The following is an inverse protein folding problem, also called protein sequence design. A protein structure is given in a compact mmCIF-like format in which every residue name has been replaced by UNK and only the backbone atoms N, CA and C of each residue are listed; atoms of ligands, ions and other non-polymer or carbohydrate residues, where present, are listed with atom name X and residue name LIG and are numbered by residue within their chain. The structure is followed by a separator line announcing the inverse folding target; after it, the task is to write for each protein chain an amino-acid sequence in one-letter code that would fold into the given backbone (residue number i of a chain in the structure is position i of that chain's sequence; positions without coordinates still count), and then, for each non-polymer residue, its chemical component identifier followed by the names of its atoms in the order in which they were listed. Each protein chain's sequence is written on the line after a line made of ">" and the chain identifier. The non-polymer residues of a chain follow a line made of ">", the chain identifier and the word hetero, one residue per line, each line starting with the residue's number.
data_IF_562456091857
#
_entry.id   IF_562456091857
#
_cell.length_a   1.000
_cell.length_b   1.000
_cell.length_c   1.000
_cell.angle_alpha   90.00
_cell.angle_beta   90.00
_cell.angle_gamma   90.00
#
_symmetry.space_group_name_H-M   'P 1'
#
loop_
_entity.id
_entity.type
_entity.pdbx_description
1 polymer ?
#
# COMPACT_ATOMS: atom_id res chain seq x y z
N UNK A 1 15.43 -25.34 29.28
CA UNK A 1 14.96 -24.83 28.07
C UNK A 1 15.89 -24.40 27.06
N UNK A 2 15.52 -24.92 25.96
CA UNK A 2 16.66 -24.59 24.93
C UNK A 2 16.00 -23.38 23.81
N UNK A 3 16.46 -22.10 24.38
CA UNK A 3 16.43 -21.18 23.38
C UNK A 3 16.56 -21.65 21.81
N UNK A 4 15.79 -21.22 20.86
CA UNK A 4 16.44 -21.12 19.86
C UNK A 4 16.41 -20.28 18.89
N UNK A 5 17.89 -19.72 18.31
CA UNK A 5 17.93 -18.52 17.77
C UNK A 5 17.83 -18.76 16.22
N UNK A 6 16.90 -17.82 15.88
CA UNK A 6 16.63 -17.51 14.03
C UNK A 6 17.98 -17.37 13.44
N UNK A 7 17.91 -18.11 12.48
CA UNK A 7 19.13 -18.19 11.05
C UNK A 7 19.00 -17.40 10.17
N UNK A 8 20.19 -16.45 10.24
CA UNK A 8 20.32 -15.39 9.62
C UNK A 8 20.07 -15.73 8.22
N UNK A 9 20.07 -16.56 7.21
CA UNK A 9 19.52 -16.67 6.00
C UNK A 9 18.39 -17.27 5.16
N UNK A 10 17.42 -17.04 5.80
CA UNK A 10 16.22 -16.97 5.18
C UNK A 10 15.76 -15.95 4.09
N UNK A 11 16.78 -16.10 2.89
CA UNK A 11 16.38 -14.92 1.71
C UNK A 11 14.88 -15.71 1.40
N UNK A 12 13.40 -15.93 1.58
CA UNK A 12 12.72 -17.07 1.13
C UNK A 12 11.19 -16.34 1.38
N UNK A 13 10.71 -15.08 0.91
CA UNK A 13 9.69 -14.91 0.22
C UNK A 13 8.98 -14.14 -1.06
N UNK A 14 10.22 -14.81 -2.05
CA UNK A 14 9.37 -14.90 -3.25
C UNK A 14 8.17 -15.93 -3.98
N UNK A 15 6.89 -15.38 -3.31
CA UNK A 15 5.78 -16.20 -3.41
C UNK A 15 5.69 -15.67 -5.50
N UNK A 16 5.35 -16.61 -6.26
CA UNK A 16 5.77 -16.64 -7.81
C UNK A 16 4.60 -17.10 -8.06
N UNK A 17 3.47 -15.73 -8.46
CA UNK A 17 2.02 -15.74 -8.65
C UNK A 17 1.78 -16.27 -10.53
N UNK A 18 1.61 -16.70 -11.04
CA UNK A 18 1.12 -17.29 -12.63
C UNK A 18 0.89 -15.86 -13.61
N UNK A 19 1.48 -15.50 -14.59
CA UNK A 19 1.55 -14.64 -15.55
C UNK A 19 0.46 -15.00 -16.65
N UNK A 20 -0.69 -14.38 -16.78
CA UNK A 20 -1.11 -14.50 -17.87
C UNK A 20 -1.24 -13.38 -18.49
N UNK A 21 -0.33 -13.58 -19.53
CA UNK A 21 -0.60 -12.55 -21.08
C UNK A 21 -1.34 -12.68 -21.82
N UNK A 22 -1.86 -11.47 -22.40
CA UNK A 22 -3.15 -11.66 -23.43
C UNK A 22 -2.57 -10.22 -23.86
N UNK A 23 -2.92 -10.01 -25.15
CA UNK A 23 -2.05 -8.61 -26.21
C UNK A 23 -2.98 -7.83 -26.66
N UNK A 24 -4.04 -7.59 -25.92
CA UNK A 24 -5.21 -7.30 -27.14
C UNK A 24 -5.14 -5.30 -26.41
N UNK A 25 -4.21 -4.63 -25.75
CA UNK A 25 -4.39 -3.61 -25.10
C UNK A 25 -3.53 -3.02 -26.14
N UNK A 26 -3.05 -2.87 -26.94
CA UNK A 26 -1.52 -1.99 -28.11
C UNK A 26 -2.99 -0.93 -28.90
N UNK A 27 -3.97 -0.82 -29.15
CA UNK A 27 -4.69 -0.35 -29.98
C UNK A 27 -5.64 0.90 -29.81
N UNK A 28 -5.34 1.58 -28.23
CA UNK A 28 -6.08 2.59 -27.81
C UNK A 28 -5.06 4.34 -27.34
N UNK A 29 -3.95 4.04 -28.33
CA UNK A 29 -3.01 5.25 -27.86
C UNK A 29 -2.84 6.38 -29.06
N UNK A 30 -3.73 6.51 -29.78
CA UNK A 30 -3.71 7.45 -31.12
C UNK A 30 -4.80 8.21 -31.55
N UNK A 31 -5.86 8.97 -30.53
CA UNK A 31 -6.07 9.65 -30.17
C UNK A 31 -6.50 10.44 -28.68
N UNK A 32 -5.89 11.52 -27.85
CA UNK A 32 -5.90 12.39 -28.81
C UNK A 32 -4.77 13.64 -28.30
N UNK A 33 -4.50 14.32 -29.56
CA UNK A 33 -3.68 15.67 -29.09
C UNK A 33 -3.99 16.50 -30.16
N UNK A 34 -4.06 18.15 -30.21
CA UNK A 34 -3.47 18.88 -29.93
C UNK A 34 -4.00 19.55 -28.83
N UNK A 35 -3.18 21.16 -28.63
CA UNK A 35 -3.80 22.13 -27.70
C UNK A 35 -5.33 22.88 -27.30
N UNK A 36 -5.52 23.39 -26.49
CA UNK A 36 -5.30 25.02 -25.85
C UNK A 36 -6.79 25.47 -25.53
N UNK A 37 -6.49 26.53 -24.03
CA UNK A 37 -5.51 26.91 -23.50
C UNK A 37 -5.82 27.70 -22.41
N UNK A 38 -5.55 27.72 -21.28
CA UNK A 38 -5.38 29.37 -20.29
C UNK A 38 -6.56 29.38 -19.71
N UNK A 39 -6.48 29.32 -18.32
CA UNK A 39 -7.14 29.95 -16.97
C UNK A 39 -6.62 30.14 -15.95
N UNK A 40 -5.40 30.73 -15.78
CA UNK A 40 -4.89 31.50 -14.56
C UNK A 40 -5.35 32.47 -13.24
N UNK A 41 -6.32 31.42 -12.25
CA UNK A 41 -6.86 32.00 -10.98
C UNK A 41 -5.08 32.33 -9.92
N UNK A 42 -4.64 33.46 -9.91
CA UNK A 42 -3.18 33.58 -8.64
C UNK A 42 -3.88 33.46 -7.63
N UNK A 43 -3.52 31.90 -7.18
CA UNK A 43 -3.37 31.84 -5.37
C UNK A 43 -1.87 31.56 -5.26
N UNK A 44 -1.52 32.55 -4.23
CA UNK A 44 -0.04 32.61 -4.01
C UNK A 44 0.17 31.78 -3.05
N UNK A 45 0.89 30.72 -3.76
CA UNK A 45 1.77 29.81 -3.60
C UNK A 45 3.28 29.90 -4.41
N UNK A 46 4.67 29.64 -4.09
CA UNK A 46 5.66 29.50 -4.46
C UNK A 46 5.05 28.49 -5.57
N UNK A 47 5.61 28.79 -6.91
CA UNK A 47 5.79 28.15 -8.00
C UNK A 47 7.03 26.72 -7.65
N UNK A 48 6.78 25.47 -7.41
CA UNK A 48 7.52 24.79 -7.62
C UNK A 48 8.17 24.63 -8.99
N UNK A 49 9.65 24.29 -9.05
CA UNK A 49 9.82 24.70 -9.76
C UNK A 49 10.19 23.11 -10.69
N UNK A 50 9.75 22.97 -12.37
CA UNK A 50 9.67 21.76 -12.95
C UNK A 50 10.74 20.24 -12.09
N UNK A 51 11.90 20.94 -12.58
CA UNK A 51 12.58 20.03 -12.11
C UNK A 51 12.45 19.31 -10.40
N UNK A 52 12.21 19.74 -9.81
CA UNK A 52 12.19 19.54 -8.14
C UNK A 52 11.35 18.52 -7.71
N UNK A 53 9.91 18.71 -8.87
CA UNK A 53 9.09 18.00 -9.25
C UNK A 53 9.49 16.72 -9.70
N UNK A 54 10.32 16.94 -10.39
CA UNK A 54 10.59 15.48 -11.19
C UNK A 54 11.64 14.70 -10.52
N UNK A 55 12.45 15.32 -9.47
CA UNK A 55 13.15 14.95 -8.80
C UNK A 55 12.72 13.87 -7.87
N UNK A 56 11.95 14.45 -7.05
CA UNK A 56 10.81 13.90 -6.23
C UNK A 56 10.03 12.70 -6.44
N UNK A 57 9.59 12.80 -8.22
CA UNK A 57 8.57 11.95 -8.77
C UNK A 57 9.26 10.60 -8.83
N UNK A 58 11.14 10.84 -9.22
CA UNK A 58 11.62 9.99 -9.62
C UNK A 58 12.58 9.20 -8.35
N UNK A 59 12.59 10.31 -7.22
CA UNK A 59 12.58 8.99 -6.00
C UNK A 59 12.00 8.15 -5.59
N UNK A 60 10.55 8.13 -5.63
CA UNK A 60 9.04 7.30 -5.88
C UNK A 60 9.49 6.19 -6.48
N UNK A 61 9.64 6.65 -7.55
CA UNK A 61 9.92 5.51 -8.73
C UNK A 61 11.10 4.64 -8.30
N UNK A 62 12.06 4.84 -7.97
CA UNK A 62 12.98 4.72 -7.48
C UNK A 62 12.93 3.65 -5.66
N UNK A 63 12.23 4.28 -5.63
CA UNK A 63 11.95 3.48 -4.34
C UNK A 63 10.85 2.38 -4.32
N UNK A 64 10.28 2.34 -5.02
CA UNK A 64 8.90 1.25 -5.84
C UNK A 64 8.74 0.59 -6.58
N UNK A 65 10.64 0.72 -6.95
CA UNK A 65 11.47 -0.54 -7.92
C UNK A 65 11.72 -1.70 -7.02
N UNK A 66 12.23 -2.11 -6.12
CA UNK A 66 12.00 -3.17 -5.53
C UNK A 66 11.02 -3.77 -4.27
N UNK A 67 9.59 -2.84 -5.24
CA UNK A 67 8.56 -4.20 -3.85
C UNK A 67 8.20 -4.63 -5.07
N UNK A 68 7.16 -5.73 -5.02
CA UNK A 68 6.53 -7.06 -5.60
C UNK A 68 5.53 -6.61 -6.09
N UNK A 69 5.11 -5.03 -6.33
CA UNK A 69 3.91 -4.25 -7.16
C UNK A 69 4.89 -2.90 -7.56
N UNK A 70 5.94 -2.71 -8.67
CA UNK A 70 6.46 -1.80 -8.37
C UNK A 70 5.44 0.01 -9.42
N UNK A 71 4.35 -0.81 -10.00
CA UNK A 71 3.35 0.27 -10.47
C UNK A 71 2.62 0.64 -9.77
N UNK A 72 1.69 -0.02 -8.56
CA UNK A 72 0.97 -0.05 -7.84
C UNK A 72 1.27 0.70 -6.85
N UNK A 73 2.63 0.49 -6.20
CA UNK A 73 3.12 1.57 -5.42
C UNK A 73 3.76 2.67 -5.81
N UNK A 74 4.05 3.13 -7.74
CA UNK A 74 3.97 4.30 -8.01
C UNK A 74 3.22 5.15 -8.59
N UNK A 75 1.99 4.35 -8.70
CA UNK A 75 0.39 4.86 -8.66
C UNK A 75 0.20 6.22 -7.71
N UNK A 76 0.32 4.49 -6.50
CA UNK A 76 -0.38 5.09 -4.96
C UNK A 76 0.61 6.10 -4.57
N UNK A 77 1.67 6.31 -4.52
CA UNK A 77 2.44 7.07 -3.82
C UNK A 77 3.25 8.46 -4.51
N UNK A 78 2.89 8.31 -5.91
CA UNK A 78 3.24 9.64 -7.09
C UNK A 78 2.92 10.73 -6.91
N UNK A 79 1.34 10.90 -6.09
CA UNK A 79 0.59 12.09 -6.08
C UNK A 79 1.02 12.91 -4.99
N UNK A 80 1.67 12.24 -3.78
CA UNK A 80 2.26 12.88 -2.58
C UNK A 80 4.08 12.91 -2.58
N UNK A 81 4.40 13.28 -3.70
CA UNK A 81 6.12 13.12 -4.40
C UNK A 81 6.36 14.36 -3.75
N UNK A 82 5.67 15.12 -3.66
CA UNK A 82 5.30 17.03 -3.07
C UNK A 82 5.66 16.71 -1.74
N UNK A 83 4.90 15.75 -0.67
CA UNK A 83 4.91 15.69 1.03
C UNK A 83 6.27 14.93 0.83
N UNK A 84 6.89 13.86 0.50
CA UNK A 84 8.05 12.99 0.28
C UNK A 84 8.90 13.55 0.05
N UNK A 85 9.24 14.09 -1.00
CA UNK A 85 10.41 14.51 -1.35
C UNK A 85 11.67 13.61 -1.75
N UNK A 86 12.98 13.53 -1.26
CA UNK A 86 13.69 12.58 -0.98
C UNK A 86 13.91 11.95 0.38
N UNK A 87 12.91 12.02 0.88
CA UNK A 87 13.31 11.29 2.77
C UNK A 87 12.54 10.08 2.43
N UNK A 88 12.95 9.23 3.42
CA UNK A 88 12.67 7.55 3.26
C UNK A 88 11.46 7.62 4.44
N UNK A 89 11.94 8.73 5.79
CA UNK A 89 11.32 8.43 6.74
C UNK A 89 9.32 8.83 6.35
N UNK A 90 9.81 10.41 5.08
CA UNK A 90 8.19 11.02 5.36
C UNK A 90 7.26 10.10 3.72
N UNK A 91 8.40 8.93 3.19
CA UNK A 91 8.09 7.82 2.06
C UNK A 91 7.08 7.28 2.89
N UNK A 92 7.61 5.85 3.72
CA UNK A 92 7.34 5.45 4.54
C UNK A 92 6.08 5.94 5.49
N UNK A 93 5.79 7.02 5.99
CA UNK A 93 4.67 7.26 6.61
C UNK A 93 3.58 7.23 5.20
N UNK A 94 4.25 8.10 4.60
CA UNK A 94 2.75 8.06 3.18
C UNK A 94 2.50 6.23 2.86
N UNK A 95 2.99 5.69 2.42
CA UNK A 95 3.01 4.32 2.37
C UNK A 95 1.78 3.60 3.05
N UNK A 96 2.26 4.12 4.48
CA UNK A 96 1.16 3.24 5.83
C UNK A 96 -0.01 4.10 5.83
N UNK A 97 -0.08 5.86 5.31
CA UNK A 97 -1.22 6.47 5.32
C UNK A 97 -2.16 5.71 4.49
N UNK A 98 -1.41 5.50 2.86
CA UNK A 98 -2.12 4.68 2.04
C UNK A 98 -2.77 3.27 2.28
N UNK A 99 -2.23 2.53 2.61
CA UNK A 99 -2.51 1.54 3.50
C UNK A 99 -3.64 1.40 4.56
N UNK A 100 -3.69 2.47 5.37
CA UNK A 100 -4.37 2.65 6.48
C UNK A 100 -5.83 2.77 6.10
N UNK A 101 -5.33 4.14 4.55
CA UNK A 101 -7.20 4.00 3.98
C UNK A 101 -7.28 3.37 3.00
N UNK A 102 -6.73 2.50 2.71
CA UNK A 102 -7.14 1.41 1.41
C UNK A 102 -7.71 0.41 2.32
N UNK A 103 -7.34 -0.30 3.69
CA UNK A 103 -7.65 -1.10 4.54
C UNK A 103 -8.71 -0.67 5.27
N UNK A 104 -9.41 0.34 5.62
CA UNK A 104 -10.46 0.90 6.00
C UNK A 104 -11.66 1.00 5.08
N UNK A 105 -10.97 1.41 3.78
CA UNK A 105 -12.15 1.46 2.76
C UNK A 105 -12.88 -0.19 2.70
N UNK A 106 -11.50 -1.13 2.44
CA UNK A 106 -11.85 -2.65 1.95
C UNK A 106 -12.84 -2.63 3.47
N UNK A 107 -12.46 -2.73 4.44
CA UNK A 107 -13.43 -3.32 5.71
C UNK A 107 -14.85 -2.41 5.69
N UNK A 108 -14.57 -1.27 5.04
CA UNK A 108 -16.03 -0.77 4.68
C UNK A 108 -16.57 -0.96 3.34
N UNK A 109 -16.33 -1.75 2.38
CA UNK A 109 -17.09 -2.03 1.51
C UNK A 109 -17.28 -3.44 2.06
N UNK A 110 -16.63 -4.64 2.47
CA UNK A 110 -17.21 -5.71 3.06
C UNK A 110 -17.87 -5.97 3.64
N UNK A 111 -18.02 -5.06 4.56
CA UNK A 111 -19.39 -4.59 6.04
C UNK A 111 -20.63 -4.00 5.28
N UNK A 112 -20.33 -3.81 4.05
CA UNK A 112 -21.81 -3.48 3.08
C UNK A 112 -21.80 -4.45 2.02
N UNK A 113 -21.26 -5.60 1.91
CA UNK A 113 -21.09 -6.50 0.86
C UNK A 113 -21.68 -7.68 1.85
N UNK A 114 -21.52 -7.62 2.91
CA UNK A 114 -21.96 -8.70 4.18
C UNK A 114 -23.86 -8.44 4.51
N UNK A 115 -24.25 -7.28 4.20
CA UNK A 115 -25.73 -7.10 4.63
C UNK A 115 -26.35 -7.31 3.08
N UNK A 116 -25.57 -7.27 1.87
CA UNK A 116 -26.38 -7.98 0.80
C UNK A 116 -27.16 -8.89 0.78
N UNK A 117 -28.73 -8.85 0.69
CA UNK A 117 -29.42 -10.45 0.41
C UNK A 117 -29.16 -10.92 -0.87
N UNK A 118 -29.51 -11.77 -0.54
CA UNK A 118 -29.42 -13.28 -1.60
C UNK A 118 -27.84 -13.84 -1.53
N UNK A 119 -26.71 -13.14 -0.62
CA UNK A 119 -25.24 -14.48 -0.14
C UNK A 119 -25.79 -15.56 0.50
N UNK A 120 -25.21 -16.24 -0.32
CA UNK A 120 -24.63 -17.71 0.89
C UNK A 120 -24.32 -17.66 1.91
N UNK A 121 -24.81 -18.57 2.85
CA UNK A 121 -24.33 -18.27 4.24
C UNK A 121 -23.14 -18.40 4.54
N UNK A 122 -21.89 -19.28 3.69
CA UNK A 122 -20.59 -19.48 3.67
C UNK A 122 -20.00 -17.78 3.40
N UNK A 123 -20.49 -17.82 2.15
CA UNK A 123 -19.71 -16.20 1.44
C UNK A 123 -20.03 -15.28 2.56
N UNK A 124 -21.24 -15.26 3.25
CA UNK A 124 -21.72 -13.71 4.02
C UNK A 124 -20.69 -14.40 5.54
N UNK A 125 -20.88 -15.31 5.64
CA UNK A 125 -19.35 -15.69 6.95
C UNK A 125 -17.83 -15.33 6.46
N UNK A 126 -17.32 -15.37 5.16
CA UNK A 126 -16.20 -15.68 4.97
C UNK A 126 -15.78 -13.83 4.85
N UNK A 127 -16.64 -13.09 4.98
CA UNK A 127 -17.20 -11.97 4.18
C UNK A 127 -16.69 -11.22 6.23
N UNK A 128 -17.65 -12.27 7.01
CA UNK A 128 -17.82 -11.47 8.61
C UNK A 128 -16.19 -11.77 8.78
N UNK A 129 -15.66 -12.50 8.61
CA UNK A 129 -13.74 -13.44 9.17
C UNK A 129 -13.60 -12.17 8.68
N UNK A 130 -12.94 -11.63 7.19
CA UNK A 130 -12.31 -10.96 6.51
C UNK A 130 -12.70 -9.37 7.26
N UNK A 131 -13.71 -9.36 7.75
CA UNK A 131 -14.03 -7.62 8.12
C UNK A 131 -13.16 -7.74 9.45
N UNK A 132 -13.26 -8.82 10.28
CA UNK A 132 -12.21 -8.99 11.41
C UNK A 132 -10.98 -8.63 11.14
N UNK A 133 -10.19 -9.48 9.60
CA UNK A 133 -8.38 -9.45 9.59
C UNK A 133 -8.73 -8.19 9.18
N UNK A 134 -9.33 -7.20 8.22
CA UNK A 134 -9.00 -6.13 7.95
C UNK A 134 -8.89 -5.44 8.83
N UNK A 135 -9.84 -5.65 9.91
CA UNK A 135 -10.26 -4.57 10.83
C UNK A 135 -9.12 -4.51 11.90
N UNK A 136 -8.25 -5.89 12.15
CA UNK A 136 -6.97 -5.32 12.70
C UNK A 136 -5.64 -5.14 12.08
N UNK A 137 -5.28 -5.44 10.81
CA UNK A 137 -4.55 -4.66 9.72
C UNK A 137 -4.52 -3.17 10.00
N UNK A 138 -5.84 -2.73 10.13
CA UNK A 138 -6.14 -1.10 10.53
C UNK A 138 -5.27 -0.59 11.71
N UNK A 139 -5.42 -1.51 13.05
CA UNK A 139 -5.20 -1.52 13.92
C UNK A 139 -3.56 -1.43 14.16
N UNK A 140 -2.71 -2.69 13.41
CA UNK A 140 -1.70 -2.53 13.79
C UNK A 140 -0.98 -1.34 12.32
N UNK A 141 -1.40 -1.28 11.21
CA UNK A 141 -0.97 -0.11 10.05
C UNK A 141 -1.15 0.95 11.23
N UNK A 142 -1.94 1.13 12.15
CA UNK A 142 -1.81 2.86 13.21
C UNK A 142 -0.65 2.43 14.03
N UNK A 143 -0.44 1.20 14.52
CA UNK A 143 0.63 1.18 15.71
C UNK A 143 2.29 1.79 14.83
N UNK A 144 2.26 1.18 13.41
CA UNK A 144 3.45 1.53 13.07
C UNK A 144 3.49 2.92 13.02
N UNK A 145 2.17 3.76 12.35
CA UNK A 145 2.22 5.31 11.63
C UNK A 145 2.82 6.19 13.15
N UNK A 146 2.14 5.88 14.15
CA UNK A 146 2.21 6.03 15.96
C UNK A 146 4.08 5.70 16.16
N UNK A 147 4.66 4.84 15.85
CA UNK A 147 5.71 4.56 16.08
C UNK A 147 6.87 5.39 15.19
N UNK A 148 6.77 4.83 13.82
CA UNK A 148 7.61 6.09 13.41
C UNK A 148 7.40 7.36 13.42
N UNK A 149 6.19 8.00 13.76
CA UNK A 149 6.11 9.42 14.39
C UNK A 149 6.96 10.09 15.11
N UNK A 150 7.56 9.35 16.11
CA UNK A 150 8.43 9.53 17.22
C UNK A 150 9.67 10.22 16.64
N UNK A 151 9.88 11.23 17.84
CA UNK A 151 10.85 11.81 17.43
C UNK A 151 12.67 10.96 17.47
N UNK A 152 13.85 11.58 16.91
CA UNK A 152 15.05 11.18 16.76
C UNK A 152 15.67 10.78 18.34
N UNK A 153 16.10 10.06 18.86
CA UNK A 153 16.62 9.74 20.01
C UNK A 153 15.79 8.29 20.90
N UNK A 154 14.98 7.30 20.08
CA UNK A 154 14.78 5.97 20.67
C UNK A 154 15.62 5.47 20.38
N UNK A 155 15.97 4.15 20.17
CA UNK A 155 16.06 2.54 19.80
C UNK A 155 15.72 2.96 18.02
N UNK A 156 16.34 3.06 17.58
CA UNK A 156 16.03 3.26 15.91
C UNK A 156 15.70 1.88 15.42
N UNK A 157 16.42 0.87 15.80
CA UNK A 157 16.55 -0.47 15.75
C UNK A 157 15.58 -1.15 15.91
N UNK A 158 14.88 -1.15 17.18
CA UNK A 158 13.58 -1.63 17.87
C UNK A 158 12.52 -0.89 17.36
N UNK A 159 12.76 0.63 16.62
CA UNK A 159 11.56 1.30 16.07
C UNK A 159 11.12 0.60 14.44
N UNK A 160 12.21 0.17 13.80
CA UNK A 160 12.19 -0.38 12.84
C UNK A 160 11.78 -1.92 12.71
N UNK A 161 12.24 -2.79 13.80
CA UNK A 161 11.30 -3.92 13.75
C UNK A 161 10.15 -4.20 14.13
N UNK A 162 9.79 -2.95 15.47
CA UNK A 162 8.16 -2.84 15.94
C UNK A 162 7.38 -2.56 14.61
N UNK A 163 8.36 -1.87 13.74
CA UNK A 163 7.19 -1.23 12.45
C UNK A 163 7.57 -2.85 11.22
N UNK A 164 8.30 -3.11 10.77
CA UNK A 164 8.11 -4.54 10.00
C UNK A 164 7.26 -5.64 10.70
N UNK A 165 7.23 -5.54 11.85
CA UNK A 165 6.21 -7.06 12.57
C UNK A 165 4.86 -6.25 12.11
N UNK A 166 4.59 -5.14 12.62
CA UNK A 166 3.14 -4.95 12.60
C UNK A 166 2.74 -4.34 10.57
N UNK A 167 3.81 -4.21 9.93
CA UNK A 167 3.23 -4.42 8.59
C UNK A 167 3.47 -5.56 8.40
N UNK A 168 4.18 -6.31 8.44
CA UNK A 168 3.96 -7.64 8.42
C UNK A 168 2.46 -8.79 8.97
N UNK A 169 2.34 -8.41 9.85
CA UNK A 169 0.69 -8.78 10.38
C UNK A 169 -0.13 -8.00 9.45
N UNK A 170 -0.44 -7.22 9.35
CA UNK A 170 -1.45 -6.53 8.45
C UNK A 170 -0.98 -7.35 7.15
N UNK A 171 -0.56 -7.32 6.48
CA UNK A 171 -0.26 -8.27 5.18
C UNK A 171 -0.53 -9.56 5.64
N UNK A 172 -0.51 -10.54 6.79
CA UNK A 172 -1.05 -11.86 6.79
C UNK A 172 -2.45 -11.74 7.32
N UNK A 173 -3.05 -10.73 7.83
CA UNK A 173 -4.52 -10.80 7.79
C UNK A 173 -5.00 -10.30 6.65
N UNK A 174 -4.56 -9.78 5.63
CA UNK A 174 -4.93 -9.41 4.02
C UNK A 174 -5.12 -11.00 3.23
N UNK A 175 -4.15 -11.53 3.65
CA UNK A 175 -3.87 -12.97 2.79
C UNK A 175 -4.59 -13.95 3.13
N UNK A 176 -4.43 -13.75 4.69
CA UNK A 176 -5.70 -14.70 5.71
C UNK A 176 -7.36 -14.47 5.32
N UNK A 177 -7.46 -13.01 4.99
CA UNK A 177 -8.62 -13.18 4.50
C UNK A 177 -8.92 -13.67 3.40
N UNK A 178 -8.17 -12.95 2.31
CA UNK A 178 -8.55 -14.34 1.18
C UNK A 178 -8.48 -15.28 1.16
N UNK A 179 -7.83 -16.15 1.53
CA UNK A 179 -7.54 -17.59 1.81
C UNK A 179 -9.31 -17.69 2.13
N UNK A 180 -9.25 -17.13 3.51
CA UNK A 180 -11.21 -17.53 3.77
C UNK A 180 -12.24 -17.69 2.24
N UNK A 181 -11.95 -17.20 1.10
CA UNK A 181 -12.68 -17.34 -0.24
C UNK A 181 -12.62 -18.71 -0.58
N UNK A 182 -11.67 -19.46 -0.51
CA UNK A 182 -11.46 -20.74 -0.97
C UNK A 182 -10.49 -20.97 -2.20
N UNK A 183 -9.07 -19.63 -2.41
CA UNK A 183 -8.32 -19.17 -3.30
C UNK A 183 -8.81 -19.06 -4.96
N UNK A 184 -9.77 -18.73 -5.08
CA UNK A 184 -10.04 -18.55 -6.51
C UNK A 184 -9.97 -17.01 -6.28
N UNK A 185 -9.08 -16.63 -6.73
CA UNK A 185 -8.75 -14.97 -6.71
C UNK A 185 -10.42 -14.62 -7.63
N UNK A 186 -10.23 -13.10 -6.85
CA UNK A 186 -11.00 -12.12 -7.50
C UNK A 186 -10.66 -11.75 -9.50
#
# INVERSE_FOLDING_TARGET
>A
MRSSHPDPNQQQWRIPFPHSSSPSLLLLLLIISDQTQIFSVAASTLPKSPARIRTNTEYVRTSCSTTSYPRLCYNSLSVYAGKIKTNPKTLALAALHVNLAAARSSAASMRRLAKTRGLRRRDASAISDCVEEVGDSVFELQRAIRELGRPRGYDFMGLISDIETWVSSALTDEETCMEGFGGTAC
#
